data_IF_109222222450
#
_entry.id   IF_109222222450
#
_cell.length_a   1.000
_cell.length_b   1.000
_cell.length_c   1.000
_cell.angle_alpha   90.00
_cell.angle_beta   90.00
_cell.angle_gamma   90.00
#
_symmetry.space_group_name_H-M   'P 1'
#
loop_
_entity.id
_entity.type
_entity.pdbx_description
1 polymer ?
#
# COMPACT_ATOMS: atom_id res chain seq x y z
N UNK A 1 18.59 -2.82 18.93
CA UNK A 1 18.35 -3.38 17.70
C UNK A 1 18.95 -2.28 16.80
N UNK A 2 17.92 -1.44 17.39
CA UNK A 2 18.07 0.43 15.94
C UNK A 2 19.50 1.00 16.86
N UNK A 3 20.73 0.73 17.48
CA UNK A 3 21.54 1.29 18.43
C UNK A 3 22.44 1.60 17.31
N UNK A 4 22.92 1.10 16.31
CA UNK A 4 23.94 0.40 15.58
C UNK A 4 23.91 1.46 14.47
N UNK A 5 25.18 1.35 14.00
CA UNK A 5 25.24 1.88 12.32
C UNK A 5 24.66 1.07 11.37
N UNK A 6 24.11 1.64 10.06
CA UNK A 6 23.29 0.80 9.47
C UNK A 6 24.38 -0.01 8.55
N UNK A 7 23.55 -1.27 8.83
CA UNK A 7 24.91 -2.92 7.53
C UNK A 7 23.98 -2.69 6.45
N UNK A 8 23.03 -2.09 6.29
CA UNK A 8 21.87 -2.31 4.56
C UNK A 8 23.26 -1.27 4.02
N UNK A 9 23.14 -2.08 2.61
CA UNK A 9 23.41 -1.30 1.42
C UNK A 9 22.66 -0.51 0.56
N UNK A 10 22.70 0.76 0.78
CA UNK A 10 21.54 1.84 0.21
C UNK A 10 21.68 2.09 -0.98
N UNK A 11 22.79 1.60 -1.73
CA UNK A 11 23.29 2.40 -2.84
C UNK A 11 22.90 1.32 -4.43
N UNK A 12 21.88 0.21 -4.08
CA UNK A 12 21.50 -0.71 -5.29
C UNK A 12 20.08 0.30 -5.63
N UNK A 13 20.13 -0.13 -6.71
CA UNK A 13 18.64 1.23 -7.30
C UNK A 13 17.12 0.12 -6.92
N UNK A 14 17.13 -1.13 -6.57
CA UNK A 14 16.24 -1.54 -5.96
C UNK A 14 16.79 -2.74 -4.52
N UNK A 15 15.52 -2.07 -3.57
CA UNK A 15 15.85 -2.48 -2.10
C UNK A 15 14.38 -2.96 -1.83
N UNK A 16 14.69 -4.57 -1.38
CA UNK A 16 13.63 -4.69 -0.76
C UNK A 16 13.85 -4.52 1.02
N UNK A 17 12.58 -4.28 2.21
CA UNK A 17 12.33 -4.52 3.30
C UNK A 17 11.88 -5.64 3.58
N UNK A 18 12.67 -6.42 4.00
CA UNK A 18 12.16 -8.00 4.40
C UNK A 18 11.93 -7.83 5.89
N UNK A 19 10.46 -7.85 6.72
CA UNK A 19 10.30 -7.31 7.98
C UNK A 19 9.40 -8.70 8.92
N UNK A 20 9.53 -9.87 8.41
CA UNK A 20 8.92 -11.20 8.47
C UNK A 20 9.22 -11.60 9.87
N UNK A 21 10.49 -11.59 10.26
CA UNK A 21 10.90 -11.82 11.02
C UNK A 21 11.14 -10.87 12.34
N UNK A 22 10.61 -9.90 12.22
CA UNK A 22 10.29 -8.56 13.21
C UNK A 22 9.36 -9.96 14.42
N UNK A 23 9.99 -9.74 15.21
CA UNK A 23 8.92 -10.25 17.03
C UNK A 23 7.44 -8.87 16.76
N UNK A 24 6.47 -9.32 17.04
CA UNK A 24 5.10 -8.14 17.23
C UNK A 24 5.58 -7.18 18.16
N UNK A 25 6.73 -6.76 18.85
CA UNK A 25 6.66 -5.94 19.49
C UNK A 25 7.55 -4.92 19.17
N UNK A 26 8.30 -5.20 18.08
CA UNK A 26 9.59 -4.60 17.13
C UNK A 26 9.03 -4.13 15.86
N UNK A 27 8.02 -4.68 15.44
CA UNK A 27 7.50 -4.36 14.16
C UNK A 27 7.04 -3.29 13.79
N UNK A 28 6.20 -2.67 15.16
CA UNK A 28 5.74 -1.24 14.99
C UNK A 28 6.88 -0.22 14.93
N UNK A 29 8.20 -0.37 15.46
CA UNK A 29 9.37 0.99 15.74
C UNK A 29 10.10 0.25 14.22
N UNK A 30 9.93 -1.02 14.01
CA UNK A 30 11.03 -1.76 12.59
C UNK A 30 10.48 -0.58 11.41
N UNK A 31 9.21 -1.02 11.17
CA UNK A 31 7.81 0.10 10.08
C UNK A 31 8.51 1.63 10.26
N UNK A 32 9.02 2.27 11.85
CA UNK A 32 9.09 3.37 11.39
C UNK A 32 10.32 3.81 11.12
N UNK A 33 11.59 2.99 11.34
CA UNK A 33 12.72 2.97 11.28
C UNK A 33 13.00 2.73 9.78
N UNK A 34 11.84 1.90 9.07
CA UNK A 34 11.94 1.70 7.43
C UNK A 34 11.52 2.77 6.74
N UNK A 35 10.24 3.19 7.09
CA UNK A 35 9.85 4.27 6.44
C UNK A 35 10.72 5.80 6.69
N UNK A 36 11.33 5.88 7.67
CA UNK A 36 12.36 7.07 7.65
C UNK A 36 13.36 6.86 7.02
N UNK A 37 14.14 5.66 7.16
CA UNK A 37 14.93 5.25 5.78
C UNK A 37 14.43 5.63 4.22
N UNK A 38 13.02 5.32 3.82
CA UNK A 38 12.33 5.38 2.64
C UNK A 38 12.16 6.87 2.31
N UNK A 39 12.17 7.37 3.52
CA UNK A 39 11.61 9.26 3.28
C UNK A 39 13.22 9.89 3.00
N UNK A 40 13.90 9.17 3.75
CA UNK A 40 15.95 10.29 3.41
C UNK A 40 16.06 9.75 2.17
N UNK A 41 15.84 8.62 1.79
CA UNK A 41 16.18 8.18 0.31
C UNK A 41 14.98 9.24 -0.64
N UNK A 42 14.41 8.97 -0.81
CA UNK A 42 13.33 9.66 -1.56
C UNK A 42 13.59 11.23 -1.78
N UNK A 43 14.17 11.95 -0.52
CA UNK A 43 14.57 13.21 -0.69
C UNK A 43 15.87 13.26 -0.91
N UNK A 44 16.34 12.32 -1.02
CA UNK A 44 17.70 12.72 -1.56
C UNK A 44 17.93 12.04 -3.08
N UNK A 45 17.21 10.91 -3.64
CA UNK A 45 16.61 11.13 -5.31
C UNK A 45 16.50 12.02 -5.31
N UNK A 46 15.28 12.98 -5.15
CA UNK A 46 14.93 14.07 -5.63
C UNK A 46 15.70 15.25 -5.62
N UNK A 47 16.92 15.50 -4.97
CA UNK A 47 18.14 16.32 -5.68
C UNK A 47 19.04 15.91 -6.33
N UNK A 48 18.94 14.84 -6.74
CA UNK A 48 19.83 14.01 -7.87
C UNK A 48 18.89 14.09 -9.38
N UNK A 49 17.57 14.53 -9.28
CA UNK A 49 16.86 14.87 -10.40
C UNK A 49 16.15 12.89 -10.32
N UNK A 50 16.31 12.33 -9.49
CA UNK A 50 15.89 10.68 -9.76
C UNK A 50 14.46 10.26 -8.95
N UNK A 51 13.39 9.83 -9.95
CA UNK A 51 12.28 9.45 -9.54
C UNK A 51 12.51 7.93 -8.57
N UNK A 52 11.50 8.09 -7.75
CA UNK A 52 11.40 6.58 -6.79
C UNK A 52 10.23 6.46 -7.00
N UNK A 53 10.06 5.16 -6.89
CA UNK A 53 8.61 4.33 -7.07
C UNK A 53 8.85 3.67 -5.05
N UNK A 54 8.05 3.52 -4.61
CA UNK A 54 7.48 2.43 -3.32
C UNK A 54 6.38 1.69 -3.45
N UNK A 55 6.50 0.65 -2.77
CA UNK A 55 5.79 -0.98 -2.94
C UNK A 55 5.48 -0.86 -1.55
N UNK A 56 4.21 -0.62 -0.66
CA UNK A 56 4.17 -1.62 -0.25
C UNK A 56 3.47 -2.86 0.42
N UNK A 57 3.78 -3.64 0.91
CA UNK A 57 2.80 -5.30 0.69
C UNK A 57 1.96 -5.06 2.22
N UNK A 58 1.14 -5.62 2.06
CA UNK A 58 0.33 -5.65 3.36
C UNK A 58 -0.31 -4.45 4.35
N UNK A 59 -0.12 -3.56 3.37
CA UNK A 59 -0.25 -2.00 3.83
C UNK A 59 -1.23 -1.75 5.00
N UNK A 60 -2.07 -2.85 5.53
CA UNK A 60 -2.71 -2.64 6.83
C UNK A 60 -2.14 -3.17 7.94
N UNK A 61 -0.70 -3.72 8.02
CA UNK A 61 -0.21 -3.49 8.71
C UNK A 61 -0.01 -2.00 9.59
N UNK A 62 0.26 -0.76 8.96
CA UNK A 62 0.49 0.22 8.71
C UNK A 62 -0.67 0.96 10.08
N UNK A 63 -1.92 0.14 9.93
CA UNK A 63 -2.79 0.68 10.58
C UNK A 63 -3.37 -0.09 11.87
N UNK A 64 -3.50 1.36 12.78
CA UNK A 64 -3.87 0.20 14.24
C UNK A 64 -5.83 -0.46 13.90
N UNK A 65 -5.28 -1.70 14.52
CA UNK A 65 -6.01 -2.55 14.42
C UNK A 65 -7.03 -2.22 15.61
N UNK A 66 -8.51 -1.73 15.96
CA UNK A 66 -9.27 -1.75 17.22
C UNK A 66 -9.44 -3.19 17.84
N UNK A 67 -8.97 -3.49 18.84
CA UNK A 67 -9.25 -4.64 20.14
C UNK A 67 -8.31 -5.39 20.38
N UNK A 68 -7.51 -5.57 19.85
CA UNK A 68 -5.91 -7.05 20.79
C UNK A 68 -4.90 -5.57 21.34
N UNK A 69 -4.98 -5.24 22.20
CA UNK A 69 -4.24 -5.17 23.26
C UNK A 69 -3.98 -3.65 23.11
N UNK A 70 -4.73 -2.75 23.47
CA UNK A 70 -4.68 -1.09 23.59
C UNK A 70 -3.95 -0.20 22.61
N UNK A 71 -4.53 0.50 22.45
CA UNK A 71 -4.15 1.88 21.33
C UNK A 71 -2.77 2.51 21.15
N UNK A 72 -1.33 1.25 20.92
CA UNK A 72 -0.37 1.62 21.16
C UNK A 72 0.15 2.89 20.44
N UNK A 73 0.31 3.47 21.14
CA UNK A 73 0.95 5.45 20.83
C UNK A 73 1.90 4.93 19.28
N UNK A 74 2.50 4.14 19.29
CA UNK A 74 3.94 3.95 18.34
C UNK A 74 2.69 3.41 17.06
N UNK A 75 1.47 2.66 17.08
CA UNK A 75 0.49 2.38 15.54
C UNK A 75 0.12 3.33 15.20
N UNK A 76 -0.25 4.33 16.19
CA UNK A 76 -0.77 5.77 15.77
C UNK A 76 0.25 6.84 14.69
N UNK A 77 1.74 6.35 15.65
CA UNK A 77 2.32 7.06 14.95
C UNK A 77 2.72 6.84 13.31
N UNK A 78 2.86 5.31 13.63
CA UNK A 78 2.95 4.88 12.18
C UNK A 78 2.33 5.19 11.06
N UNK A 79 0.90 5.33 11.20
CA UNK A 79 0.19 5.61 10.82
C UNK A 79 -0.16 6.80 10.18
N UNK A 80 0.17 8.11 11.16
CA UNK A 80 -0.01 9.00 10.46
C UNK A 80 1.35 9.55 9.93
N UNK A 81 2.45 9.02 10.12
CA UNK A 81 4.03 8.98 9.19
C UNK A 81 3.67 9.00 8.29
N UNK A 82 3.48 7.52 7.67
CA UNK A 82 2.58 7.11 6.50
C UNK A 82 1.71 7.85 5.59
N UNK A 83 0.82 8.10 6.20
CA UNK A 83 -0.38 9.14 5.89
C UNK A 83 0.60 10.84 5.14
N UNK A 84 1.33 11.11 5.86
CA UNK A 84 1.90 12.60 5.89
C UNK A 84 2.79 12.21 4.43
N UNK A 85 4.15 10.55 4.21
CA UNK A 85 4.62 10.19 2.61
C UNK A 85 2.95 10.05 2.00
N UNK A 86 2.27 9.96 2.17
CA UNK A 86 0.83 9.52 1.07
C UNK A 86 0.74 11.25 0.46
N UNK A 87 0.60 12.11 1.31
CA UNK A 87 0.53 13.46 0.78
C UNK A 87 1.45 14.00 -0.31
N UNK A 88 2.80 13.43 0.58
CA UNK A 88 3.79 14.60 0.10
C UNK A 88 4.75 13.82 -0.76
N UNK A 89 4.55 12.47 -1.01
CA UNK A 89 5.47 11.51 -1.99
C UNK A 89 5.61 12.41 -3.58
N UNK A 90 4.67 12.95 -3.75
CA UNK A 90 4.53 13.81 -5.38
C UNK A 90 5.06 14.67 -5.67
N UNK A 91 5.43 15.63 -4.82
CA UNK A 91 6.16 16.99 -4.47
C UNK A 91 7.97 16.48 -4.11
N UNK A 92 7.82 15.59 -4.14
CA UNK A 92 9.40 14.66 -3.98
C UNK A 92 9.77 14.04 -5.19
N UNK A 93 8.78 14.23 -6.55
CA UNK A 93 8.75 13.21 -7.32
C UNK A 93 8.96 11.64 -6.91
N UNK A 94 7.96 11.12 -6.12
CA UNK A 94 8.20 9.78 -5.68
C UNK A 94 6.29 9.19 -5.80
N UNK A 95 6.03 8.05 -6.27
CA UNK A 95 5.01 7.50 -6.07
C UNK A 95 5.33 5.92 -4.69
N UNK A 96 4.08 6.25 -4.19
CA UNK A 96 3.46 5.76 -2.89
C UNK A 96 2.66 4.60 -3.49
N UNK A 97 2.74 3.01 -3.74
CA UNK A 97 1.63 2.43 -3.84
C UNK A 97 1.31 1.22 -2.45
N UNK A 98 0.47 1.50 -1.89
CA UNK A 98 -0.13 0.27 -1.15
C UNK A 98 -1.00 -1.02 -1.91
N UNK A 99 -0.70 -2.35 -1.38
CA UNK A 99 -1.06 -3.25 -1.69
C UNK A 99 -1.66 -3.88 -0.53
N UNK A 100 -2.80 -4.69 -0.50
CA UNK A 100 -3.21 -5.82 0.77
C UNK A 100 -4.43 -6.43 -0.32
N UNK A 101 -4.91 -7.33 0.69
CA UNK A 101 -5.40 -8.46 1.06
C UNK A 101 -6.80 -8.15 1.68
N UNK A 102 -6.76 -7.30 2.97
CA UNK A 102 -7.44 -7.13 3.71
C UNK A 102 -7.77 -5.65 3.89
N UNK A 103 -9.10 -5.67 2.77
CA UNK A 103 -9.62 -4.43 2.76
C UNK A 103 -10.45 -3.70 4.04
N UNK A 104 -11.31 -4.86 4.60
CA UNK A 104 -11.53 -4.88 5.92
C UNK A 104 -10.73 -3.98 7.10
N UNK A 105 -9.94 -4.52 7.09
CA UNK A 105 -8.77 -4.23 8.61
C UNK A 105 -8.82 -2.66 7.93
N UNK A 106 -8.35 -2.67 6.55
CA UNK A 106 -8.00 -1.04 6.50
C UNK A 106 -8.69 0.13 6.68
N UNK A 107 -10.21 -0.61 6.39
CA UNK A 107 -11.58 0.77 6.39
C UNK A 107 -11.73 0.24 7.81
N UNK A 108 -11.21 -0.09 8.99
CA UNK A 108 -11.17 0.11 10.47
C UNK A 108 -11.03 1.66 10.46
N UNK A 109 -9.56 1.66 10.03
CA UNK A 109 -8.66 3.14 9.87
C UNK A 109 -9.43 4.38 9.36
N UNK A 110 -9.45 5.12 10.37
CA UNK A 110 -9.71 6.58 9.58
C UNK A 110 -8.96 7.09 8.86
N UNK A 111 -7.50 6.71 9.16
CA UNK A 111 -6.22 7.10 8.38
C UNK A 111 -6.07 6.80 7.20
N UNK A 112 -6.78 5.28 6.85
CA UNK A 112 -6.34 4.54 5.94
C UNK A 112 -7.43 5.02 5.07
N UNK A 113 -8.77 4.81 5.11
CA UNK A 113 -10.21 5.97 4.90
C UNK A 113 -9.94 6.92 3.77
N UNK A 114 -8.88 8.07 4.34
CA UNK A 114 -8.48 8.95 4.06
C UNK A 114 -7.25 9.18 2.85
N UNK A 115 -6.78 8.26 2.77
CA UNK A 115 -5.55 7.12 2.02
C UNK A 115 -6.25 6.99 0.93
N UNK A 116 -7.19 6.18 0.80
CA UNK A 116 -8.22 5.77 0.13
C UNK A 116 -8.31 6.90 -1.08
N UNK A 117 -9.72 7.90 -0.27
CA UNK A 117 -10.05 9.04 -0.53
C UNK A 117 -8.96 9.70 -1.58
N UNK A 118 -7.57 9.89 -1.04
CA UNK A 118 -6.70 10.50 -1.70
C UNK A 118 -5.84 9.90 -2.71
N UNK A 119 -6.10 8.84 -2.86
CA UNK A 119 -5.29 7.95 -3.66
C UNK A 119 -5.60 8.50 -5.29
N UNK A 120 -4.92 8.44 -5.90
CA UNK A 120 -4.96 9.49 -7.85
C UNK A 120 -5.62 7.97 -8.41
N UNK A 121 -4.84 6.89 -7.90
CA UNK A 121 -5.21 5.21 -8.59
C UNK A 121 -5.53 4.30 -7.46
N UNK A 122 -6.54 3.88 -7.94
CA UNK A 122 -7.15 2.54 -7.27
C UNK A 122 -7.08 1.30 -8.08
N UNK A 123 -6.64 0.19 -7.57
CA UNK A 123 -6.90 -0.77 -8.56
C UNK A 123 -8.00 -1.88 -7.62
N UNK A 124 -8.90 -2.62 -8.12
CA UNK A 124 -9.63 -3.39 -7.69
C UNK A 124 -9.48 -4.56 -8.19
N UNK A 125 -9.02 -5.79 -7.87
CA UNK A 125 -9.27 -6.64 -8.32
C UNK A 125 -10.47 -7.97 -7.62
N UNK A 126 -10.32 -8.80 -7.91
CA UNK A 126 -11.75 -9.96 -7.09
C UNK A 126 -11.86 -9.67 -5.51
N UNK A 127 -13.12 -8.91 -5.34
CA UNK A 127 -13.25 -8.26 -4.06
C UNK A 127 -14.46 -9.66 -3.38
N UNK A 128 -14.49 -9.93 -2.19
CA UNK A 128 -15.23 -10.65 -1.18
C UNK A 128 -16.49 -9.79 -1.19
N UNK A 129 -17.70 -10.17 -0.95
CA UNK A 129 -19.17 -9.83 -1.01
C UNK A 129 -19.32 -8.61 0.38
N UNK A 130 -18.58 -8.44 1.54
CA UNK A 130 -18.22 -8.09 2.98
C UNK A 130 -17.63 -6.69 2.07
N UNK A 131 -16.58 -6.63 1.66
CA UNK A 131 -15.58 -5.78 0.94
C UNK A 131 -16.27 -5.11 -0.12
N UNK A 132 -16.81 -5.68 -1.02
CA UNK A 132 -17.26 -4.86 -1.66
C UNK A 132 -18.89 -3.96 -1.55
N UNK A 133 -19.36 -3.99 -0.45
CA UNK A 133 -20.17 -3.23 0.22
C UNK A 133 -19.86 -1.96 0.54
N UNK A 134 -18.61 -2.16 1.24
CA UNK A 134 -17.66 -0.84 1.42
C UNK A 134 -16.62 -0.35 0.85
N UNK A 135 -16.40 -1.00 -0.40
CA UNK A 135 -16.00 0.00 -1.57
C UNK A 135 -16.71 0.79 -2.22
N UNK A 136 -17.51 0.15 -2.73
CA UNK A 136 -18.79 0.29 -3.44
C UNK A 136 -19.42 2.14 -2.74
N UNK A 137 -19.51 2.19 -0.95
CA UNK A 137 -19.69 3.36 -0.25
C UNK A 137 -18.92 4.33 -0.64
N UNK A 138 -17.44 3.76 -0.35
CA UNK A 138 -16.30 4.60 -0.12
C UNK A 138 -16.28 5.61 -1.84
N UNK A 139 -16.39 4.47 -3.15
CA UNK A 139 -15.75 4.96 -4.22
C UNK A 139 -17.05 6.09 -4.84
N UNK A 140 -18.46 5.51 -4.42
CA UNK A 140 -19.60 5.95 -4.78
C UNK A 140 -19.88 5.00 -6.21
N UNK A 141 -19.75 3.80 -6.12
CA UNK A 141 -19.99 2.99 -7.10
C UNK A 141 -21.23 2.96 -7.41
N UNK A 142 -21.81 2.20 -8.80
CA UNK A 142 -22.75 1.45 -8.77
C UNK A 142 -22.94 -0.20 -8.77
N UNK A 143 -23.93 -0.57 -7.68
CA UNK A 143 -23.84 -2.40 -8.01
C UNK A 143 -22.77 -3.12 -9.48
N UNK A 144 -23.80 -2.48 -10.17
CA UNK A 144 -23.46 -2.48 -11.70
C UNK A 144 -22.03 -2.84 -11.85
N UNK A 145 -21.14 -1.55 -11.83
CA UNK A 145 -19.62 -1.44 -11.49
C UNK A 145 -18.94 -2.76 -10.72
N UNK A 146 -19.40 -2.75 -9.55
CA UNK A 146 -19.11 -3.50 -8.77
C UNK A 146 -19.50 -4.84 -8.58
N UNK A 147 -20.17 -5.35 -9.81
CA UNK A 147 -20.40 -6.55 -10.60
C UNK A 147 -18.97 -6.93 -11.20
N UNK A 148 -17.82 -6.47 -11.71
CA UNK A 148 -16.79 -6.84 -12.47
C UNK A 148 -15.52 -6.72 -11.27
N UNK A 149 -16.18 -6.57 -10.30
CA UNK A 149 -14.98 -7.58 -9.18
C UNK A 149 -15.83 -8.47 -8.34
N UNK A 150 -16.89 -8.93 -8.92
CA UNK A 150 -17.34 -10.17 -8.08
C UNK A 150 -17.32 -11.64 -9.10
N UNK A 151 -16.81 -12.24 -8.43
CA UNK A 151 -16.09 -13.71 -8.77
C UNK A 151 -15.34 -13.45 -10.02
N UNK A 152 -14.38 -12.09 -10.11
CA UNK A 152 -13.53 -11.74 -11.58
C UNK A 152 -12.33 -12.63 -11.71
N UNK A 153 -12.22 -13.01 -13.08
CA UNK A 153 -11.08 -14.20 -13.16
C UNK A 153 -9.56 -13.26 -12.69
N UNK A 154 -8.82 -14.06 -13.06
CA UNK A 154 -7.16 -13.27 -12.83
C UNK A 154 -7.22 -12.17 -13.69
N UNK A 155 -6.41 -10.86 -13.49
CA UNK A 155 -6.10 -10.29 -14.33
C UNK A 155 -7.38 -9.27 -14.87
N UNK A 156 -8.50 -9.75 -13.94
CA UNK A 156 -10.00 -8.77 -14.22
C UNK A 156 -10.07 -8.09 -13.27
N UNK A 157 -10.77 -6.76 -13.35
CA UNK A 157 -10.69 -5.64 -11.84
C UNK A 157 -11.58 -3.79 -12.71
N UNK A 158 -11.34 -3.58 -11.87
CA UNK A 158 -11.81 -1.68 -11.76
C UNK A 158 -10.70 -1.07 -11.43
N UNK A 159 -10.20 -0.40 -11.98
CA UNK A 159 -9.37 0.70 -12.02
C UNK A 159 -9.81 1.99 -12.00
N UNK A 160 -9.79 2.95 -10.56
CA UNK A 160 -10.29 4.02 -10.48
C UNK A 160 -9.47 5.34 -10.65
N UNK A 161 -9.33 6.37 -11.93
CA UNK A 161 -8.54 7.38 -11.98
C UNK A 161 -9.04 8.98 -11.79
N UNK A 162 -8.94 9.16 -10.91
CA UNK A 162 -9.98 10.69 -10.56
C UNK A 162 -11.27 10.42 -9.73
N UNK A 163 -12.10 10.47 -11.02
CA UNK A 163 -13.53 10.70 -10.71
C UNK A 163 -14.03 9.16 -12.17
N UNK A 164 -13.38 8.70 -12.04
CA UNK A 164 -13.67 7.72 -13.74
C UNK A 164 -13.48 6.20 -12.80
N UNK A 165 -14.32 5.37 -12.78
CA UNK A 165 -14.20 3.62 -12.38
C UNK A 165 -14.68 3.01 -13.66
N UNK A 166 -13.54 2.36 -14.49
CA UNK A 166 -13.25 2.17 -15.24
C UNK A 166 -12.68 0.13 -15.40
N UNK A 167 -13.69 -0.51 -15.97
CA UNK A 167 -13.77 -2.10 -16.11
C UNK A 167 -12.16 -2.26 -17.06
N UNK A 168 -11.11 -3.00 -16.66
CA UNK A 168 -10.15 -3.21 -17.12
C UNK A 168 -9.89 -5.04 -17.14
N UNK A 169 -8.85 -5.47 -18.59
CA UNK A 169 -8.18 -6.90 -18.49
C UNK A 169 -7.09 -7.17 -18.36
N UNK A 170 -6.27 -7.52 -17.67
CA UNK A 170 -4.77 -7.62 -17.81
C UNK A 170 -4.50 -9.15 -17.88
N UNK A 171 -4.53 -9.58 -18.99
CA UNK A 171 -3.86 -11.14 -18.62
C UNK A 171 -2.38 -11.14 -19.06
N UNK A 172 -1.46 -11.47 -18.38
CA UNK A 172 -0.42 -12.12 -18.63
C UNK A 172 -0.23 -13.34 -19.50
N UNK A 173 0.54 -13.19 -20.97
CA UNK A 173 0.89 -14.93 -22.01
C UNK A 173 1.20 -15.41 -21.19
N UNK A 174 0.77 -16.42 -20.95
CA UNK A 174 1.11 -17.63 -20.14
C UNK A 174 2.62 -18.35 -21.02
N UNK A 175 3.16 -17.97 -22.32
CA UNK A 175 4.42 -18.21 -22.49
C UNK A 175 5.26 -17.38 -22.50
N UNK A 176 5.31 -16.12 -22.01
CA UNK A 176 5.98 -15.32 -21.69
C UNK A 176 7.25 -15.92 -20.54
N UNK A 177 8.39 -15.18 -20.43
CA UNK A 177 9.37 -16.06 -19.11
C UNK A 177 8.88 -15.15 -18.02
N UNK A 178 8.23 -13.93 -18.32
CA UNK A 178 7.34 -13.11 -16.92
C UNK A 178 6.43 -14.02 -16.17
N UNK A 179 5.60 -14.56 -17.26
CA UNK A 179 4.42 -15.80 -16.79
C UNK A 179 5.29 -16.76 -15.63
N UNK A 180 6.45 -17.31 -16.25
CA UNK A 180 6.86 -18.48 -15.87
C UNK A 180 7.74 -18.07 -14.10
N UNK A 181 8.31 -16.48 -14.38
CA UNK A 181 8.74 -16.19 -12.82
C UNK A 181 8.14 -15.84 -11.47
N UNK A 182 6.46 -15.20 -12.42
CA UNK A 182 5.47 -15.18 -11.59
C UNK A 182 4.83 -16.37 -11.01
N UNK A 183 4.68 -17.71 -11.85
CA UNK A 183 3.94 -18.83 -11.21
C UNK A 183 4.98 -20.05 -10.86
#
# INVERSE_FOLDING_TARGET
VFAHQTNIDTRNRIICYDIQDLGENLKPIGLLVMLDSILNRVIRNRQQGRYTHVYIDEIYLFFASPGVGGKSAINNYSSEFLYKCWKRFRKYYATLTGITQNVEECLLSDTARLMFANSEFLVLLNQAPTDRAELAKLLDASDAQMDYVSDAPAGHGLIKVGSCLVPFINELPRDTELYRLMT
#
